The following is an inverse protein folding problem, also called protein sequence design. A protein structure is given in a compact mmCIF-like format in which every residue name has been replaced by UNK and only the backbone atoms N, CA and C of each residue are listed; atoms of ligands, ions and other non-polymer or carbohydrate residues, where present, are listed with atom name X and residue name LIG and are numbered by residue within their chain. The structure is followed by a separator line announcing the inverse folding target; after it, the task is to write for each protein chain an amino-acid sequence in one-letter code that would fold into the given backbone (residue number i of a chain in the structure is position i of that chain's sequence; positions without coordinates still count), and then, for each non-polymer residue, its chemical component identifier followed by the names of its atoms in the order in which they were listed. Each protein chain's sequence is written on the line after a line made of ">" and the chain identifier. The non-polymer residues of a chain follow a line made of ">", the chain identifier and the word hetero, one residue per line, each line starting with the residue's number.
data_IF_941591756339
#
_entry.id   IF_941591756339
#
_cell.length_a   1.000
_cell.length_b   1.000
_cell.length_c   1.000
_cell.angle_alpha   90.00
_cell.angle_beta   90.00
_cell.angle_gamma   90.00
#
_symmetry.space_group_name_H-M   'P 1'
#
loop_
_entity.id
_entity.type
_entity.pdbx_description
1 polymer ?
#
# COMPACT_ATOMS: atom_id res chain seq x y z
N UNK A 1 19.82 87.52 8.49
CA UNK A 1 20.48 87.27 7.37
C UNK A 1 21.14 85.93 7.72
N UNK A 2 21.37 85.00 7.03
CA UNK A 2 20.77 85.14 5.62
C UNK A 2 20.02 83.48 5.33
N UNK A 3 18.96 83.69 4.61
CA UNK A 3 18.30 82.42 3.24
C UNK A 3 18.78 80.94 4.06
N UNK A 4 17.33 80.33 3.22
CA UNK A 4 16.66 79.79 2.47
C UNK A 4 17.53 78.50 1.79
N UNK A 5 17.17 76.98 2.08
CA UNK A 5 16.64 76.06 0.71
C UNK A 5 16.08 74.77 1.64
N UNK A 6 14.29 74.48 0.69
CA UNK A 6 13.88 73.51 0.68
C UNK A 6 13.87 72.75 1.66
N UNK A 7 12.42 73.11 2.07
CA UNK A 7 11.12 71.49 2.20
C UNK A 7 10.86 70.94 1.36
N UNK A 8 11.03 69.54 1.32
CA UNK A 8 10.22 68.92 0.22
C UNK A 8 11.25 67.06 0.50
N UNK A 9 11.15 66.70 1.59
CA UNK A 9 11.44 64.89 1.73
C UNK A 9 10.61 64.05 2.61
N UNK A 10 9.47 64.32 3.07
CA UNK A 10 8.67 63.13 3.66
C UNK A 10 7.27 63.32 2.93
N UNK A 11 7.14 62.26 2.69
CA UNK A 11 5.89 61.73 1.72
C UNK A 11 5.51 60.81 2.52
N UNK A 12 4.70 61.06 3.13
CA UNK A 12 3.47 60.20 3.54
C UNK A 12 2.87 59.42 2.47
N UNK A 13 3.35 57.65 2.40
CA UNK A 13 2.56 57.08 1.42
C UNK A 13 1.58 56.18 3.02
N UNK A 14 0.46 56.51 3.57
CA UNK A 14 -0.56 56.06 3.94
C UNK A 14 -1.35 55.16 2.26
N UNK A 15 -1.07 53.88 2.52
CA UNK A 15 -1.40 52.80 2.33
C UNK A 15 -2.84 52.20 2.41
N UNK A 16 -3.86 52.87 1.78
CA UNK A 16 -5.31 52.87 2.24
C UNK A 16 -5.56 51.30 1.23
N UNK A 17 -5.98 50.08 2.16
CA UNK A 17 -6.75 49.02 1.20
C UNK A 17 -7.57 49.60 0.40
N UNK A 18 -7.97 49.62 -0.92
CA UNK A 18 -8.92 50.22 -1.71
C UNK A 18 -9.38 48.11 -1.53
N UNK A 19 -10.90 47.93 -1.03
CA UNK A 19 -11.42 47.22 -1.22
C UNK A 19 -11.75 47.33 -2.01
N UNK A 20 -10.93 46.58 -3.38
CA UNK A 20 -11.53 46.35 -4.96
C UNK A 20 -12.63 45.11 -4.75
N UNK A 21 -14.44 45.62 -4.55
CA UNK A 21 -15.00 44.43 -5.09
C UNK A 21 -15.02 44.39 -5.67
N UNK A 22 -13.95 43.46 -6.84
CA UNK A 22 -14.52 42.95 -7.94
C UNK A 22 -15.52 42.24 -8.18
N UNK A 23 -16.83 42.83 -8.20
CA UNK A 23 -17.95 41.43 -8.90
C UNK A 23 -17.44 40.72 -10.00
N UNK A 24 -17.04 39.87 -9.46
CA UNK A 24 -16.57 38.23 -10.65
C UNK A 24 -17.81 38.75 -11.39
N UNK A 25 -18.25 38.95 -12.33
CA UNK A 25 -18.83 38.69 -13.16
C UNK A 25 -18.65 37.41 -14.01
N UNK A 26 -19.41 36.45 -13.01
CA UNK A 26 -19.92 34.91 -13.29
C UNK A 26 -20.65 35.08 -14.90
N UNK A 27 -19.56 34.82 -15.90
CA UNK A 27 -20.32 34.73 -17.15
C UNK A 27 -20.92 32.98 -16.64
N UNK A 28 -22.25 32.71 -17.38
CA UNK A 28 -23.04 31.77 -17.17
C UNK A 28 -22.12 31.07 -18.00
N UNK A 29 -21.97 29.72 -17.82
CA UNK A 29 -21.32 28.87 -18.94
C UNK A 29 -22.24 28.38 -19.11
N UNK A 30 -22.45 27.73 -21.01
CA UNK A 30 -23.21 26.98 -21.53
C UNK A 30 -23.06 25.68 -22.02
N UNK A 31 -23.71 24.69 -22.06
CA UNK A 31 -23.54 23.22 -22.12
C UNK A 31 -24.99 22.94 -23.01
N UNK A 32 -24.35 22.29 -24.34
CA UNK A 32 -25.68 21.92 -25.71
C UNK A 32 -25.59 20.16 -25.36
N UNK A 33 -26.72 19.61 -25.37
CA UNK A 33 -27.03 18.32 -25.48
C UNK A 33 -27.46 18.45 -27.02
N UNK A 34 -26.99 17.59 -27.71
CA UNK A 34 -27.03 17.23 -29.53
C UNK A 34 -28.18 16.02 -29.30
N UNK A 35 -28.84 16.21 -30.48
CA UNK A 35 -29.82 15.16 -30.78
C UNK A 35 -29.15 13.54 -30.83
N UNK A 36 -29.67 12.57 -30.35
CA UNK A 36 -29.33 10.96 -30.11
C UNK A 36 -27.92 11.06 -29.63
N UNK A 37 -27.59 11.68 -28.76
CA UNK A 37 -26.66 11.50 -27.29
C UNK A 37 -27.12 10.65 -26.95
N UNK A 38 -25.84 9.60 -26.38
CA UNK A 38 -26.53 8.02 -25.26
C UNK A 38 -26.28 9.17 -23.87
N UNK A 39 -27.16 9.09 -22.85
CA UNK A 39 -26.42 9.61 -21.32
C UNK A 39 -24.92 9.40 -21.11
N UNK A 40 -24.18 8.25 -21.43
CA UNK A 40 -23.36 8.41 -21.12
C UNK A 40 -22.58 9.19 -21.95
N UNK A 41 -22.36 9.26 -23.53
CA UNK A 41 -21.38 10.01 -24.25
C UNK A 41 -21.83 11.82 -23.84
N UNK A 42 -23.02 11.95 -22.97
CA UNK A 42 -22.80 13.47 -22.29
C UNK A 42 -22.48 13.37 -21.26
N UNK A 43 -22.40 12.37 -20.50
CA UNK A 43 -21.66 12.52 -19.37
C UNK A 43 -20.33 12.81 -19.45
N UNK A 44 -19.89 11.79 -20.47
CA UNK A 44 -18.37 11.77 -20.91
C UNK A 44 -17.49 13.06 -21.75
N UNK A 45 -18.60 14.23 -22.27
CA UNK A 45 -18.77 15.45 -22.51
C UNK A 45 -18.36 16.25 -21.62
N UNK A 46 -19.36 15.91 -20.62
CA UNK A 46 -19.11 17.06 -19.28
C UNK A 46 -17.83 17.00 -18.45
N UNK A 47 -17.27 15.62 -18.43
CA UNK A 47 -16.34 15.00 -17.91
C UNK A 47 -14.90 15.07 -18.67
N UNK A 48 -14.73 15.44 -19.65
CA UNK A 48 -13.53 16.04 -20.74
C UNK A 48 -13.40 17.60 -20.70
N UNK A 49 -14.98 18.24 -20.77
CA UNK A 49 -15.21 19.55 -21.14
C UNK A 49 -14.59 20.84 -20.00
N UNK A 50 -14.97 19.69 -18.67
CA UNK A 50 -14.81 20.61 -17.80
C UNK A 50 -13.75 19.75 -16.40
N UNK A 51 -12.74 19.00 -17.16
CA UNK A 51 -11.89 18.47 -16.50
C UNK A 51 -12.41 17.70 -14.93
N UNK A 52 -13.21 17.25 -15.02
CA UNK A 52 -13.72 16.89 -13.97
C UNK A 52 -14.19 14.94 -13.99
N UNK A 53 -14.41 14.45 -12.91
CA UNK A 53 -14.28 12.83 -12.29
C UNK A 53 -15.86 12.46 -11.91
N UNK A 54 -16.58 11.83 -13.22
CA UNK A 54 -17.76 11.48 -12.72
C UNK A 54 -17.84 9.80 -12.25
N UNK A 55 -18.23 9.56 -10.78
CA UNK A 55 -18.86 8.54 -10.17
C UNK A 55 -19.67 7.85 -10.41
N UNK A 56 -20.21 7.04 -10.87
CA UNK A 56 -22.15 6.73 -11.14
C UNK A 56 -22.45 5.08 -11.36
N UNK A 57 -23.12 4.51 -11.20
CA UNK A 57 -23.71 3.05 -11.26
C UNK A 57 -23.81 2.83 -12.69
N UNK A 58 -23.41 1.85 -13.22
CA UNK A 58 -23.50 1.39 -15.05
C UNK A 58 -24.83 1.33 -14.92
N UNK A 59 -25.56 0.64 -14.55
CA UNK A 59 -27.30 0.17 -14.27
C UNK A 59 -28.17 1.01 -14.04
N UNK A 60 -27.54 2.30 -13.72
CA UNK A 60 -28.48 3.19 -12.97
C UNK A 60 -28.73 4.29 -14.47
N UNK A 61 -27.98 4.23 -15.96
CA UNK A 61 -28.26 4.87 -16.93
C UNK A 61 -28.22 4.11 -18.43
N UNK A 62 -28.67 2.99 -17.75
CA UNK A 62 -29.14 1.83 -18.74
C UNK A 62 -30.27 2.52 -19.82
N UNK A 63 -31.59 3.05 -18.92
CA UNK A 63 -32.50 3.35 -19.19
C UNK A 63 -33.75 4.70 -19.45
N UNK A 64 -32.34 5.31 -18.98
CA UNK A 64 -31.99 7.02 -19.17
C UNK A 64 -31.93 7.65 -20.34
N UNK A 65 -32.94 8.20 -20.55
CA UNK A 65 -32.83 9.67 -22.30
C UNK A 65 -32.75 11.25 -21.78
N UNK A 66 -31.64 11.64 -22.26
CA UNK A 66 -32.05 13.01 -21.78
C UNK A 66 -32.08 13.67 -23.38
N UNK A 67 -33.13 14.65 -23.61
CA UNK A 67 -33.96 15.27 -24.31
C UNK A 67 -32.83 16.10 -24.59
N UNK A 68 -32.67 16.89 -26.38
CA UNK A 68 -31.76 17.53 -26.61
C UNK A 68 -31.82 19.18 -25.29
N UNK A 69 -30.91 19.93 -25.13
CA UNK A 69 -31.43 20.99 -24.44
C UNK A 69 -30.25 22.07 -23.95
N UNK A 70 -30.29 23.13 -23.99
CA UNK A 70 -29.19 24.23 -23.64
C UNK A 70 -29.37 24.32 -22.62
N UNK A 71 -28.23 24.59 -21.14
CA UNK A 71 -27.91 24.54 -19.70
C UNK A 71 -27.11 25.62 -19.68
N UNK A 72 -28.03 26.55 -19.00
CA UNK A 72 -26.85 27.62 -18.71
C UNK A 72 -26.84 27.70 -17.41
N UNK A 73 -25.39 28.06 -16.80
CA UNK A 73 -24.88 27.23 -14.96
C UNK A 73 -23.61 27.85 -14.73
N UNK A 74 -23.80 28.16 -13.60
CA UNK A 74 -22.64 28.73 -13.03
C UNK A 74 -21.53 27.95 -12.23
N UNK A 75 -21.28 26.53 -12.29
CA UNK A 75 -20.63 25.83 -11.52
C UNK A 75 -21.32 24.50 -12.11
N UNK A 76 -20.45 23.42 -12.19
CA UNK A 76 -20.67 21.69 -13.25
C UNK A 76 -21.52 21.14 -12.18
N UNK A 77 -21.45 21.70 -10.74
CA UNK A 77 -22.87 21.03 -9.61
C UNK A 77 -24.25 21.16 -10.46
N UNK A 78 -24.29 22.90 -10.37
CA UNK A 78 -25.54 23.69 -11.21
C UNK A 78 -26.03 22.43 -12.80
N UNK A 79 -24.92 22.67 -13.35
CA UNK A 79 -25.08 21.92 -14.47
C UNK A 79 -25.91 20.51 -14.23
N UNK A 80 -25.39 19.43 -13.48
CA UNK A 80 -25.82 18.28 -13.37
C UNK A 80 -27.04 18.13 -12.99
N UNK A 81 -27.45 19.38 -11.56
CA UNK A 81 -28.05 18.86 -10.94
C UNK A 81 -29.62 19.15 -12.00
N UNK A 82 -29.72 20.32 -12.91
CA UNK A 82 -30.08 20.65 -14.04
C UNK A 82 -30.85 19.82 -15.08
N UNK A 83 -29.83 18.77 -15.34
CA UNK A 83 -29.83 18.02 -16.11
C UNK A 83 -30.69 16.29 -15.18
N UNK A 84 -30.32 16.81 -14.29
CA UNK A 84 -30.76 15.16 -13.49
C UNK A 84 -32.19 15.34 -12.40
N UNK A 85 -33.00 16.10 -12.80
CA UNK A 85 -33.66 17.25 -11.35
C UNK A 85 -35.15 16.02 -12.47
N UNK A 86 -35.19 16.05 -13.41
CA UNK A 86 -36.29 14.81 -13.95
C UNK A 86 -35.79 13.24 -13.76
N UNK A 87 -34.82 12.79 -13.40
CA UNK A 87 -34.64 11.54 -13.13
C UNK A 87 -34.44 10.73 -12.37
N UNK A 88 -34.96 11.54 -10.87
CA UNK A 88 -35.11 11.07 -9.42
C UNK A 88 -33.12 10.64 -9.30
N UNK A 89 -32.34 11.68 -9.81
CA UNK A 89 -31.07 11.29 -9.23
C UNK A 89 -30.61 12.13 -8.47
N UNK A 90 -29.73 12.27 -7.30
CA UNK A 90 -28.73 13.30 -6.76
C UNK A 90 -27.58 13.37 -6.86
N UNK A 91 -26.88 14.28 -7.18
CA UNK A 91 -25.66 14.85 -7.57
C UNK A 91 -25.00 15.45 -5.96
N UNK A 92 -23.71 14.85 -5.92
CA UNK A 92 -22.89 15.33 -4.97
C UNK A 92 -21.47 15.31 -5.29
N UNK A 93 -21.29 16.86 -5.02
CA UNK A 93 -19.60 17.00 -4.92
C UNK A 93 -18.71 16.30 -3.84
N UNK A 94 -17.83 15.80 -4.01
CA UNK A 94 -16.76 14.71 -2.93
C UNK A 94 -15.80 15.99 -3.06
N UNK A 95 -15.10 16.06 -4.09
CA UNK A 95 -14.23 16.86 -4.18
C UNK A 95 -14.24 18.12 -5.33
N UNK A 96 -13.47 19.41 -5.74
CA UNK A 96 -13.43 20.60 -6.49
C UNK A 96 -13.48 19.94 -7.79
N UNK A 97 -13.14 18.76 -8.46
CA UNK A 97 -12.86 17.80 -9.59
C UNK A 97 -13.93 16.41 -9.65
N UNK A 98 -14.60 16.32 -8.57
CA UNK A 98 -15.05 14.52 -8.39
C UNK A 98 -16.66 14.66 -7.97
N UNK A 99 -17.30 14.13 -8.43
CA UNK A 99 -18.71 14.08 -8.56
C UNK A 99 -19.88 12.77 -8.77
N UNK A 100 -20.22 12.33 -7.30
CA UNK A 100 -20.98 10.68 -7.25
C UNK A 100 -22.05 11.72 -7.85
N UNK A 101 -22.82 10.56 -8.73
CA UNK A 101 -24.45 11.03 -9.56
C UNK A 101 -24.94 9.07 -8.50
N UNK A 102 -25.77 9.30 -8.17
CA UNK A 102 -27.03 8.61 -7.06
C UNK A 102 -27.86 8.35 -7.38
N UNK A 103 -28.95 7.36 -7.19
CA UNK A 103 -30.63 7.64 -7.18
C UNK A 103 -31.06 8.47 -5.90
N UNK A 104 -32.29 9.67 -6.22
CA UNK A 104 -32.61 10.20 -5.21
C UNK A 104 -33.49 9.94 -3.89
N UNK A 105 -32.76 9.86 -3.00
CA UNK A 105 -33.89 9.24 -1.25
C UNK A 105 -34.96 9.86 -1.15
N UNK A 106 -35.82 9.56 -2.19
CA UNK A 106 -37.54 9.92 -1.13
C UNK A 106 -37.67 9.14 0.14
N UNK A 107 -38.04 9.95 1.01
CA UNK A 107 -38.64 9.68 2.27
C UNK A 107 -40.11 9.20 2.16
N UNK A 108 -40.27 7.91 1.74
CA UNK A 108 -41.88 7.26 2.39
C UNK A 108 -42.51 8.16 3.06
N UNK A 109 -43.15 9.18 2.82
CA UNK A 109 -44.45 9.82 3.91
C UNK A 109 -45.25 8.59 3.86
N UNK A 110 -45.47 8.29 5.74
CA UNK A 110 -46.10 7.67 5.95
C UNK A 110 -46.76 5.81 5.61
N UNK A 111 -45.29 5.52 5.51
CA UNK A 111 -45.61 4.31 5.95
C UNK A 111 -45.17 3.03 7.11
N UNK A 112 -45.31 2.70 7.71
CA UNK A 112 -44.97 1.97 9.19
C UNK A 112 -43.31 1.53 8.76
N UNK A 113 -42.30 1.53 9.44
CA UNK A 113 -41.20 0.97 9.85
C UNK A 113 -41.33 -0.57 10.01
N UNK A 114 -40.94 -1.33 8.65
CA UNK A 114 -40.94 -2.91 8.75
C UNK A 114 -38.95 -3.23 9.11
N UNK A 115 -38.93 -4.14 10.31
CA UNK A 115 -37.50 -4.48 10.32
C UNK A 115 -37.45 -5.73 9.71
N UNK A 116 -36.17 -6.45 8.71
CA UNK A 116 -35.87 -7.85 8.36
C UNK A 116 -34.38 -7.77 9.09
N UNK A 117 -34.35 -8.78 9.71
CA UNK A 117 -33.36 -9.24 10.43
C UNK A 117 -33.08 -10.70 10.47
N UNK A 118 -31.71 -10.97 10.55
CA UNK A 118 -31.33 -12.47 10.37
C UNK A 118 -29.69 -12.78 10.47
N UNK A 119 -29.35 -14.09 9.87
CA UNK A 119 -27.86 -14.37 10.07
C UNK A 119 -27.34 -14.98 8.58
N UNK A 120 -26.15 -14.20 7.65
CA UNK A 120 -25.97 -15.17 6.54
C UNK A 120 -24.61 -15.90 7.20
N UNK A 121 -24.22 -17.13 6.78
CA UNK A 121 -22.93 -18.21 7.13
C UNK A 121 -23.06 -18.93 5.74
N UNK A 122 -21.87 -19.08 5.73
CA UNK A 122 -21.16 -20.41 4.57
C UNK A 122 -21.83 -21.33 4.91
N UNK A 123 -22.58 -22.94 3.72
CA UNK A 123 -23.15 -23.74 4.32
C UNK A 123 -22.25 -24.70 4.70
N UNK A 124 -21.29 -24.92 4.05
CA UNK A 124 -20.26 -25.90 4.58
C UNK A 124 -19.30 -25.92 6.08
N UNK A 125 -18.59 -24.64 6.19
CA UNK A 125 -17.81 -23.88 7.23
C UNK A 125 -18.76 -23.95 8.58
N UNK A 126 -20.15 -23.31 8.16
CA UNK A 126 -21.07 -22.71 8.91
C UNK A 126 -20.19 -21.29 9.72
N UNK A 127 -19.26 -21.17 8.96
CA UNK A 127 -18.91 -19.57 9.56
C UNK A 127 -19.55 -18.36 8.93
N UNK A 128 -19.67 -17.50 10.32
CA UNK A 128 -20.82 -16.06 9.72
C UNK A 128 -19.81 -15.51 8.72
N UNK A 129 -21.09 -14.86 7.90
CA UNK A 129 -20.49 -14.59 6.65
C UNK A 129 -20.43 -13.10 6.98
N UNK A 130 -19.31 -12.27 7.36
CA UNK A 130 -19.78 -10.57 7.54
C UNK A 130 -19.08 -9.83 6.17
N UNK A 131 -19.81 -8.55 6.11
CA UNK A 131 -20.10 -7.80 5.25
C UNK A 131 -20.66 -8.47 3.74
N UNK A 132 -21.58 -9.30 3.75
CA UNK A 132 -22.70 -9.81 2.60
C UNK A 132 -23.40 -8.89 2.40
N UNK A 133 -23.82 -8.32 1.58
CA UNK A 133 -24.58 -7.50 0.84
C UNK A 133 -26.24 -7.78 0.87
N UNK A 134 -26.95 -7.24 1.76
CA UNK A 134 -28.54 -7.91 2.04
C UNK A 134 -28.93 -6.28 1.60
N UNK A 135 -29.69 -6.82 0.35
CA UNK A 135 -30.65 -5.67 -0.20
C UNK A 135 -31.97 -6.17 -0.86
N UNK A 136 -32.87 -4.89 -0.77
CA UNK A 136 -34.17 -5.59 -2.00
C UNK A 136 -33.77 -5.35 -3.39
N UNK A 137 -34.45 -6.30 -3.76
CA UNK A 137 -34.42 -6.21 -6.09
C UNK A 137 -34.70 -4.82 -6.30
N UNK A 138 -35.42 -4.35 -6.05
CA UNK A 138 -34.88 -2.71 -6.41
C UNK A 138 -34.35 -1.58 -6.20
N UNK A 139 -33.39 -2.15 -5.19
CA UNK A 139 -32.22 -1.58 -4.85
C UNK A 139 -32.90 -0.38 -4.09
N UNK A 140 -33.85 -0.04 -3.37
CA UNK A 140 -34.53 1.12 -3.27
C UNK A 140 -33.62 1.01 -1.47
N UNK A 141 -32.83 -0.30 -0.74
CA UNK A 141 -32.57 -0.23 0.21
C UNK A 141 -31.68 -0.98 0.35
N UNK A 142 -30.34 -1.00 1.46
CA UNK A 142 -29.40 -2.25 1.88
C UNK A 142 -28.54 -2.09 2.90
N UNK A 143 -28.04 -3.82 3.42
CA UNK A 143 -27.15 -3.06 4.59
C UNK A 143 -26.34 -4.48 4.25
N UNK A 144 -25.55 -4.59 5.59
CA UNK A 144 -24.06 -5.40 5.57
C UNK A 144 -24.45 -6.60 6.45
N UNK A 145 -23.89 -7.85 6.75
CA UNK A 145 -23.77 -8.07 7.72
C UNK A 145 -22.11 -7.71 8.46
N UNK A 146 -22.48 -7.67 9.84
CA UNK A 146 -21.39 -7.70 10.92
C UNK A 146 -20.51 -8.70 10.89
N UNK A 147 -19.54 -8.97 11.66
CA UNK A 147 -18.62 -9.32 11.89
C UNK A 147 -18.97 -11.34 12.48
N UNK A 148 -20.39 -10.66 12.79
CA UNK A 148 -21.03 -12.15 12.81
C UNK A 148 -21.93 -12.60 11.93
N UNK A 149 -21.97 -12.10 10.95
CA UNK A 149 -22.63 -12.44 10.11
C UNK A 149 -24.30 -12.03 10.13
N UNK A 150 -24.98 -11.08 11.29
CA UNK A 150 -26.05 -10.58 11.42
C UNK A 150 -26.26 -9.65 10.69
N UNK A 151 -27.58 -9.44 10.31
CA UNK A 151 -27.86 -7.97 9.39
C UNK A 151 -29.30 -7.45 10.07
N UNK A 152 -29.32 -6.03 9.96
CA UNK A 152 -30.89 -6.09 9.84
C UNK A 152 -30.87 -4.77 9.17
N UNK A 153 -32.20 -4.66 8.14
CA UNK A 153 -32.49 -3.93 7.08
C UNK A 153 -33.88 -3.66 7.44
N UNK A 154 -33.96 -2.33 7.69
CA UNK A 154 -35.12 -1.78 8.06
C UNK A 154 -35.39 -0.79 6.64
N UNK A 155 -37.13 -0.98 6.03
CA UNK A 155 -37.80 -0.33 5.54
C UNK A 155 -38.49 0.40 5.26
N UNK A 156 -38.89 1.53 5.13
CA UNK A 156 -39.83 2.20 4.99
C UNK A 156 -40.86 1.65 3.70
N UNK A 157 -41.96 1.32 3.62
CA UNK A 157 -42.67 1.60 2.37
C UNK A 157 -43.40 0.16 2.13
N UNK A 158 -44.08 0.01 1.04
CA UNK A 158 -44.42 -1.38 0.60
C UNK A 158 -42.64 -2.25 0.29
N UNK A 159 -42.85 -3.92 0.53
CA UNK A 159 -41.39 -3.77 0.61
C UNK A 159 -41.66 -4.67 -0.40
N UNK A 160 -40.65 -4.80 -0.93
CA UNK A 160 -39.85 -5.05 -2.22
C UNK A 160 -39.89 -6.76 -1.65
N UNK A 161 -40.88 -7.44 -2.50
CA UNK A 161 -41.52 -8.98 -2.58
C UNK A 161 -40.31 -9.87 -1.86
N UNK A 162 -38.84 -9.56 -2.88
CA UNK A 162 -37.49 -10.45 -2.39
C UNK A 162 -36.35 -9.19 -2.08
N UNK A 163 -35.64 -10.07 -1.06
CA UNK A 163 -34.72 -9.62 -0.59
C UNK A 163 -33.38 -10.51 -1.24
N UNK A 164 -32.36 -10.15 -1.98
CA UNK A 164 -31.09 -10.50 -2.05
C UNK A 164 -30.01 -10.14 -0.98
N UNK A 165 -29.53 -11.59 -1.09
CA UNK A 165 -28.37 -11.78 -0.36
C UNK A 165 -27.07 -12.05 -1.18
N UNK A 166 -25.72 -11.57 -1.17
CA UNK A 166 -24.76 -11.93 -2.11
C UNK A 166 -23.78 -11.54 -1.44
N UNK A 167 -22.70 -12.15 -1.53
CA UNK A 167 -21.14 -12.57 -1.13
C UNK A 167 -20.20 -12.99 -1.70
N UNK A 168 -18.93 -12.55 -2.02
CA UNK A 168 -18.03 -12.35 -3.24
C UNK A 168 -17.77 -13.98 -2.68
N UNK A 169 -17.86 -14.82 -3.76
CA UNK A 169 -17.40 -16.19 -4.15
C UNK A 169 -18.59 -16.92 -3.93
N UNK A 170 -19.76 -16.43 -3.73
CA UNK A 170 -20.82 -17.50 -3.11
C UNK A 170 -22.03 -17.37 -4.79
N UNK A 171 -22.85 -18.09 -4.40
CA UNK A 171 -24.24 -17.73 -5.05
C UNK A 171 -25.28 -16.80 -4.34
N UNK A 172 -25.93 -16.23 -5.19
CA UNK A 172 -26.58 -15.03 -4.69
C UNK A 172 -28.15 -15.92 -4.12
N UNK A 173 -28.76 -15.68 -2.91
CA UNK A 173 -29.72 -15.94 -2.01
C UNK A 173 -30.97 -14.91 -1.84
N UNK A 174 -32.23 -15.79 -2.98
CA UNK A 174 -33.24 -14.79 -2.77
C UNK A 174 -34.23 -15.11 -1.72
N UNK A 175 -34.51 -14.18 -0.82
CA UNK A 175 -35.66 -14.17 0.38
C UNK A 175 -36.82 -13.92 0.05
N UNK A 176 -38.10 -14.14 0.00
CA UNK A 176 -39.31 -14.11 -0.25
C UNK A 176 -40.11 -13.27 0.75
N UNK A 177 -39.74 -11.82 1.60
CA UNK A 177 -40.78 -11.45 1.90
C UNK A 177 -42.37 -11.67 2.31
N UNK A 178 -42.47 -12.50 3.27
CA UNK A 178 -44.36 -12.52 3.52
C UNK A 178 -44.54 -12.10 4.60
N UNK A 179 -43.78 -11.37 5.55
CA UNK A 179 -44.24 -11.17 7.01
C UNK A 179 -43.04 -10.14 7.50
N UNK A 180 -44.05 -8.63 8.19
CA UNK A 180 -42.64 -7.75 8.36
C UNK A 180 -42.33 -8.59 9.55
N UNK A 181 -41.17 -8.09 10.24
CA UNK A 181 -40.23 -8.70 11.61
C UNK A 181 -39.91 -10.17 11.26
N UNK A 182 -39.93 -10.61 10.34
CA UNK A 182 -38.97 -11.78 9.74
C UNK A 182 -37.49 -11.98 10.24
N UNK A 183 -36.97 -13.33 11.11
CA UNK A 183 -35.66 -13.41 11.48
C UNK A 183 -35.70 -14.87 9.91
N UNK A 184 -34.41 -14.28 9.21
CA UNK A 184 -33.83 -14.99 8.50
C UNK A 184 -32.08 -16.25 8.63
N UNK A 185 -32.23 -17.22 9.07
CA UNK A 185 -30.82 -17.73 9.01
C UNK A 185 -30.34 -18.47 7.69
N UNK A 186 -29.46 -17.95 6.54
CA UNK A 186 -29.45 -17.94 5.53
C UNK A 186 -28.10 -18.60 5.43
N UNK A 187 -27.84 -19.34 4.56
CA UNK A 187 -26.79 -20.55 4.22
C UNK A 187 -26.55 -20.52 2.90
N UNK A 188 -25.40 -19.44 3.04
CA UNK A 188 -24.75 -19.47 0.99
C UNK A 188 -24.12 -20.42 0.28
N UNK A 189 -23.97 -20.93 -0.73
CA UNK A 189 -23.58 -21.86 -1.25
C UNK A 189 -22.13 -21.37 -1.69
N UNK A 190 -21.28 -21.41 -1.50
CA UNK A 190 -20.18 -21.52 -2.33
C UNK A 190 -19.78 -21.62 -3.84
N UNK A 191 -20.00 -20.60 -4.91
CA UNK A 191 -19.93 -20.75 -5.99
C UNK A 191 -18.63 -20.68 -6.36
N UNK A 192 -18.04 -22.41 -6.56
CA UNK A 192 -16.59 -22.34 -6.96
C UNK A 192 -16.74 -22.46 -8.88
N UNK A 193 -17.18 -21.14 -8.86
CA UNK A 193 -17.38 -20.99 -10.39
C UNK A 193 -15.89 -20.89 -10.99
N UNK A 194 -15.94 -21.49 -11.68
CA UNK A 194 -14.22 -22.11 -12.50
C UNK A 194 -14.40 -20.83 -13.99
N UNK A 195 -13.66 -19.68 -13.32
CA UNK A 195 -14.12 -18.32 -14.44
C UNK A 195 -13.51 -19.42 -15.67
N UNK A 196 -14.57 -19.24 -16.17
CA UNK A 196 -14.28 -19.67 -17.71
C UNK A 196 -13.66 -18.57 -18.78
N UNK A 197 -12.53 -18.38 -18.82
CA UNK A 197 -12.20 -17.29 -19.76
C UNK A 197 -11.80 -15.71 -18.98
N UNK A 198 -10.71 -16.26 -18.68
CA UNK A 198 -10.10 -14.61 -18.36
C UNK A 198 -9.89 -13.78 -19.62
N UNK A 199 -10.48 -12.99 -19.89
CA UNK A 199 -10.00 -11.48 -20.59
C UNK A 199 -9.20 -11.19 -19.63
N UNK A 200 -8.05 -10.98 -19.74
CA UNK A 200 -6.78 -10.22 -18.56
C UNK A 200 -6.89 -8.91 -19.48
N UNK A 201 -8.23 -8.55 -18.67
CA UNK A 201 -7.68 -7.08 -18.25
C UNK A 201 -6.83 -6.56 -17.17
N UNK A 202 -5.77 -5.99 -17.63
CA UNK A 202 -4.56 -5.51 -16.34
C UNK A 202 -5.85 -4.79 -15.20
N UNK A 203 -6.50 -5.10 -14.05
CA UNK A 203 -6.83 -4.16 -12.92
C UNK A 203 -5.39 -4.05 -12.22
N UNK A 204 -5.06 -2.83 -12.24
CA UNK A 204 -4.14 -2.67 -10.85
C UNK A 204 -4.85 -2.65 -9.68
N UNK A 205 -4.87 -3.40 -8.34
CA UNK A 205 -5.37 -3.39 -7.17
C UNK A 205 -4.75 -2.07 -6.74
N UNK A 206 -5.69 -1.37 -5.80
CA UNK A 206 -5.23 -0.19 -5.01
C UNK A 206 -4.36 -0.06 -4.45
N UNK A 207 -2.70 0.84 -5.10
CA UNK A 207 -2.25 1.24 -3.85
C UNK A 207 -2.45 2.16 -2.99
N UNK A 208 -2.66 2.23 -1.42
CA UNK A 208 -3.30 3.51 -0.98
C UNK A 208 -2.19 4.17 -0.52
N UNK A 209 -2.39 5.19 -1.01
CA UNK A 209 -1.46 6.55 -0.22
C UNK A 209 -2.67 6.96 0.46
N UNK A 210 -2.35 7.52 1.74
CA UNK A 210 -3.24 8.32 2.81
C UNK A 210 -3.45 9.74 1.79
N UNK A 211 -4.23 10.96 1.99
CA UNK A 211 -5.02 11.49 1.32
C UNK A 211 -3.81 12.65 0.77
N UNK A 212 -2.81 12.77 1.62
CA UNK A 212 -1.26 13.18 2.12
C UNK A 212 0.09 12.34 1.55
N UNK A 213 -0.15 11.42 1.19
CA UNK A 213 1.20 10.76 0.51
C UNK A 213 2.01 10.25 1.57
N UNK A 214 1.94 10.81 3.35
CA UNK A 214 2.94 10.87 4.16
C UNK A 214 3.02 8.95 4.44
N UNK A 215 1.84 7.86 4.37
CA UNK A 215 2.02 6.82 4.51
C UNK A 215 1.31 5.81 3.23
N UNK A 216 2.20 4.86 3.01
CA UNK A 216 2.24 3.78 2.04
C UNK A 216 2.16 2.61 2.32
N UNK A 217 0.99 1.89 1.98
CA UNK A 217 0.65 0.33 2.56
C UNK A 217 0.83 -0.36 1.16
N UNK A 218 1.88 -1.15 1.22
CA UNK A 218 2.25 -2.24 -0.09
C UNK A 218 1.72 -4.08 0.26
N UNK A 219 1.25 -4.45 -0.07
CA UNK A 219 1.35 -5.94 0.06
C UNK A 219 0.89 -6.88 -1.58
N UNK A 220 1.91 -7.15 -1.67
CA UNK A 220 1.67 -8.05 -3.07
C UNK A 220 2.08 -7.86 -4.25
N UNK A 221 2.82 -6.26 -3.68
CA UNK A 221 2.85 -5.23 -4.50
C UNK A 221 4.24 -4.32 -4.74
N UNK A 222 5.28 -5.17 -4.50
CA UNK A 222 6.57 -4.10 -4.18
C UNK A 222 6.97 -3.92 -6.02
N UNK A 223 7.40 -2.62 -5.73
CA UNK A 223 7.81 -2.63 -7.55
C UNK A 223 8.73 -3.37 -8.09
N UNK A 224 8.91 -4.48 -9.20
CA UNK A 224 10.13 -5.42 -9.70
C UNK A 224 10.53 -4.78 -10.14
N UNK A 225 11.51 -4.38 -9.51
CA UNK A 225 13.35 -3.57 -10.09
C UNK A 225 14.13 -4.85 -10.80
N UNK A 226 14.52 -4.24 -11.95
CA UNK A 226 15.74 -5.09 -12.65
C UNK A 226 17.20 -4.79 -12.00
N UNK A 227 17.14 -5.37 -10.34
CA UNK A 227 18.31 -5.03 -10.39
C UNK A 227 19.37 -6.33 -10.33
N UNK A 228 20.41 -6.34 -10.02
CA UNK A 228 21.60 -7.21 -10.30
C UNK A 228 21.64 -8.02 -9.30
N UNK A 229 20.87 -7.66 -7.55
CA UNK A 229 20.33 -8.08 -6.91
C UNK A 229 19.06 -8.72 -6.78
N UNK A 230 18.48 -9.64 -7.55
CA UNK A 230 16.78 -9.76 -7.75
C UNK A 230 16.51 -10.11 -6.41
N UNK A 231 15.43 -9.28 -6.24
CA UNK A 231 14.50 -9.63 -5.02
C UNK A 231 14.87 -8.83 -3.99
N UNK A 232 15.26 -7.91 -3.63
CA UNK A 232 16.11 -7.48 -2.65
C UNK A 232 14.90 -6.00 -1.90
N UNK A 233 13.82 -6.54 -1.09
CA UNK A 233 13.11 -5.51 -0.02
C UNK A 233 13.39 -4.30 -0.12
N UNK A 234 14.71 -4.02 0.63
CA UNK A 234 14.94 -2.48 0.36
C UNK A 234 15.39 -1.88 -0.79
N UNK A 235 15.78 -2.39 -1.67
CA UNK A 235 16.29 -1.74 -3.05
C UNK A 235 14.70 -1.75 -4.05
N UNK A 236 13.50 -2.40 -3.57
CA UNK A 236 12.22 -2.17 -4.04
C UNK A 236 11.99 -1.04 -3.01
N UNK A 237 11.98 -0.56 -1.96
CA UNK A 237 11.37 0.43 -1.40
C UNK A 237 12.17 1.54 -1.68
N UNK A 238 13.40 1.69 -2.30
CA UNK A 238 14.21 2.81 -3.16
C UNK A 238 13.20 3.00 -4.42
N UNK A 239 12.52 2.67 -5.00
CA UNK A 239 12.01 3.18 -5.91
C UNK A 239 11.05 3.85 -5.89
N UNK A 240 10.52 3.96 -4.42
CA UNK A 240 9.45 5.23 -4.26
C UNK A 240 9.78 6.16 -4.22
N UNK A 241 8.90 6.69 -4.31
CA UNK A 241 9.34 8.58 -4.07
C UNK A 241 9.72 9.38 -2.49
N UNK A 242 10.39 9.49 -2.95
CA UNK A 242 11.40 10.32 -1.63
C UNK A 242 11.73 9.32 -0.84
N UNK A 243 12.25 7.90 -1.15
CA UNK A 243 13.30 7.24 -0.76
C UNK A 243 14.33 6.61 -1.47
N UNK A 244 15.26 6.77 -1.31
CA UNK A 244 16.83 6.80 -2.26
C UNK A 244 17.72 5.77 -1.18
N UNK A 245 18.48 5.03 -2.02
CA UNK A 245 19.84 4.33 -1.33
C UNK A 245 20.37 5.21 -0.41
N UNK A 246 21.06 5.47 0.75
CA UNK A 246 22.02 5.82 1.40
C UNK A 246 23.49 6.33 0.48
N UNK A 247 24.05 5.54 -0.09
CA UNK A 247 25.11 5.55 -1.17
C UNK A 247 24.63 4.60 -2.52
N UNK A 248 24.87 4.81 -3.36
CA UNK A 248 24.84 4.09 -4.69
C UNK A 248 24.27 2.25 -4.86
N UNK A 249 25.16 2.21 -4.27
CA UNK A 249 25.70 0.74 -4.20
C UNK A 249 25.13 -0.25 -2.70
N UNK A 250 24.49 0.33 -1.43
CA UNK A 250 24.04 -0.19 -0.32
C UNK A 250 22.13 -0.12 -0.83
N UNK A 251 21.80 -0.94 0.14
CA UNK A 251 20.39 -1.56 0.19
C UNK A 251 19.48 -0.34 1.77
N UNK A 252 20.71 0.50 2.48
CA UNK A 252 20.51 1.10 3.54
C UNK A 252 19.19 2.20 3.05
N UNK A 253 18.33 2.52 3.76
CA UNK A 253 16.87 3.38 3.07
C UNK A 253 17.75 4.67 3.66
N UNK A 254 17.46 6.29 2.75
CA UNK A 254 17.68 7.44 2.95
C UNK A 254 16.34 8.34 2.74
N UNK A 255 15.33 8.25 3.73
CA UNK A 255 14.11 8.94 3.39
C UNK A 255 14.08 9.99 3.58
N UNK A 256 13.75 11.29 2.72
CA UNK A 256 13.47 12.11 2.79
C UNK A 256 14.98 13.31 3.21
N UNK A 257 15.86 12.35 2.66
CA UNK A 257 17.27 12.98 3.33
C UNK A 257 17.81 12.81 4.81
N UNK A 258 16.75 12.07 5.41
CA UNK A 258 18.02 11.59 6.71
C UNK A 258 19.18 10.66 6.07
N UNK A 259 19.70 10.33 7.37
CA UNK A 259 21.04 9.30 7.03
C UNK A 259 20.05 8.07 7.65
N UNK A 260 20.89 7.03 6.98
CA UNK A 260 20.12 5.16 7.30
C UNK A 260 19.68 5.13 8.55
N UNK A 261 20.15 5.00 9.75
CA UNK A 261 20.74 4.75 10.83
C UNK A 261 19.53 5.87 11.85
N UNK A 262 18.97 7.11 10.96
CA UNK A 262 17.47 7.81 11.65
C UNK A 262 16.60 7.52 11.37
N UNK A 263 16.59 6.04 10.39
CA UNK A 263 15.28 5.39 10.23
C UNK A 263 14.84 4.27 10.76
N UNK A 264 13.41 3.89 10.98
CA UNK A 264 12.91 3.16 11.78
C UNK A 264 12.68 1.47 11.00
N UNK A 265 12.96 0.40 11.58
CA UNK A 265 12.74 -1.00 10.29
C UNK A 265 12.26 -1.73 11.62
N UNK A 266 11.15 -2.37 11.41
CA UNK A 266 10.16 -3.20 12.28
C UNK A 266 9.65 -4.21 11.36
N UNK A 267 10.07 -5.31 11.86
CA UNK A 267 9.62 -6.74 11.57
C UNK A 267 8.66 -8.09 12.35
N UNK A 268 7.39 -7.84 12.26
CA UNK A 268 6.75 -8.63 13.27
C UNK A 268 6.73 -8.13 14.60
N UNK A 269 7.09 -6.08 14.69
CA UNK A 269 6.75 -5.92 16.74
C UNK A 269 8.62 -5.65 16.59
N UNK A 270 9.64 -6.91 15.77
CA UNK A 270 11.15 -6.73 16.44
C UNK A 270 11.64 -5.55 15.68
N UNK A 271 12.38 -4.31 16.38
CA UNK A 271 12.84 -3.32 15.97
C UNK A 271 14.46 -3.93 15.25
N UNK A 272 14.98 -3.79 14.57
CA UNK A 272 15.90 -4.40 13.44
C UNK A 272 16.82 -2.80 13.76
N UNK A 273 18.06 -3.63 13.42
CA UNK A 273 19.19 -2.29 13.13
C UNK A 273 20.43 -3.38 12.38
N UNK A 274 21.24 -2.41 11.15
CA UNK A 274 22.22 -2.28 10.46
C UNK A 274 21.46 -3.88 9.44
N UNK A 275 20.46 -4.28 8.99
CA UNK A 275 19.66 -4.93 8.53
C UNK A 275 20.49 -5.42 6.82
N UNK A 276 21.65 -5.20 7.28
CA UNK A 276 22.20 -5.21 5.51
C UNK A 276 23.59 -6.41 5.38
N UNK A 277 23.90 -7.07 4.06
CA UNK A 277 25.20 -7.93 4.04
C UNK A 277 26.31 -7.09 3.20
N UNK A 278 27.16 -7.42 3.41
CA UNK A 278 28.08 -6.85 2.59
C UNK A 278 28.23 -5.64 2.24
N UNK A 279 28.76 -4.91 3.12
CA UNK A 279 28.76 -3.97 2.73
C UNK A 279 28.09 -3.01 2.78
N UNK A 280 26.39 -3.46 2.79
CA UNK A 280 24.75 -2.41 2.65
C UNK A 280 24.57 -2.94 1.03
N UNK A 281 25.35 -3.99 0.29
CA UNK A 281 24.88 -4.56 -0.68
C UNK A 281 23.16 -5.34 -1.17
N UNK A 282 23.42 -6.20 0.49
CA UNK A 282 21.82 -6.86 0.34
C UNK A 282 21.18 -6.27 1.38
N UNK A 283 20.23 -6.13 1.70
CA UNK A 283 19.43 -6.12 2.90
C UNK A 283 19.31 -7.71 3.43
N UNK A 284 19.02 -7.58 5.00
CA UNK A 284 19.29 -9.58 5.64
C UNK A 284 17.56 -9.46 5.92
N UNK A 285 17.06 -8.75 5.10
CA UNK A 285 15.42 -9.29 5.33
C UNK A 285 14.92 -9.64 4.11
N UNK A 286 14.25 -11.17 4.12
CA UNK A 286 13.92 -11.61 3.21
C UNK A 286 12.63 -11.49 2.78
N UNK A 287 12.53 -10.98 1.59
CA UNK A 287 11.07 -10.42 0.17
C UNK A 287 10.32 -11.35 0.82
N UNK A 288 10.60 -12.40 0.55
CA UNK A 288 9.79 -14.15 0.43
C UNK A 288 8.91 -14.14 1.79
N UNK A 289 9.46 -13.41 2.56
CA UNK A 289 8.99 -13.78 4.32
C UNK A 289 8.00 -12.61 4.37
N UNK A 290 7.86 -11.47 3.73
CA UNK A 290 7.71 -10.43 4.05
C UNK A 290 6.15 -9.97 3.62
N UNK A 291 5.06 -9.92 3.69
CA UNK A 291 3.16 -9.97 3.28
C UNK A 291 3.24 -8.84 3.46
N UNK A 292 3.62 -7.65 3.86
CA UNK A 292 2.96 -6.22 3.95
C UNK A 292 4.11 -5.48 4.43
N UNK A 293 4.02 -3.85 3.85
CA UNK A 293 5.15 -3.51 3.88
C UNK A 293 3.89 -2.00 4.05
N UNK A 294 4.74 -1.07 5.78
CA UNK A 294 3.77 0.03 5.76
C UNK A 294 4.88 1.18 6.08
N UNK A 295 4.98 2.39 5.06
CA UNK A 295 6.14 2.78 5.29
C UNK A 295 5.51 4.29 5.90
N UNK A 296 5.85 5.01 6.34
CA UNK A 296 5.74 6.23 7.28
C UNK A 296 7.17 7.47 7.17
N UNK A 297 7.04 8.15 6.35
CA UNK A 297 7.80 9.46 5.63
C UNK A 297 7.80 10.49 6.97
N UNK A 298 6.94 10.59 7.55
CA UNK A 298 6.17 11.41 8.87
C UNK A 298 5.70 11.04 9.77
N UNK A 299 4.35 11.17 9.52
CA UNK A 299 3.04 11.01 10.33
C UNK A 299 3.36 9.58 10.94
N UNK A 300 4.33 9.58 11.46
CA UNK A 300 4.62 7.46 12.23
C UNK A 300 3.46 7.85 13.15
N UNK A 301 2.58 6.52 13.59
CA UNK A 301 2.01 5.77 14.53
C UNK A 301 2.76 5.73 16.03
N UNK A 302 1.82 6.61 16.81
CA UNK A 302 2.42 6.97 18.41
C UNK A 302 2.84 5.60 18.92
N UNK A 303 2.36 4.03 18.45
CA UNK A 303 3.05 3.32 19.26
C UNK A 303 4.18 2.90 19.13
N UNK A 304 5.07 3.45 17.70
CA UNK A 304 6.27 2.66 17.12
C UNK A 304 7.34 3.68 17.69
N UNK A 305 6.59 4.84 18.81
CA UNK A 305 7.89 5.99 18.89
C UNK A 305 8.64 6.90 17.20
N UNK A 306 8.27 8.20 17.23
CA UNK A 306 8.21 9.18 15.97
C UNK A 306 10.32 8.93 15.99
N UNK A 307 10.37 8.67 14.89
CA UNK A 307 11.95 8.49 14.47
C UNK A 307 12.22 9.58 13.16
N UNK A 308 13.00 9.96 12.86
CA UNK A 308 13.44 11.67 12.45
C UNK A 308 13.77 11.33 10.71
N UNK A 309 13.95 10.33 10.79
CA UNK A 309 14.49 9.49 9.12
C UNK A 309 13.05 8.92 8.64
N UNK A 310 12.09 8.56 9.72
CA UNK A 310 10.66 7.77 8.83
C UNK A 310 10.64 6.40 9.61
N UNK A 311 9.56 5.56 9.47
CA UNK A 311 9.22 4.24 9.88
C UNK A 311 9.12 3.21 8.88
N UNK A 312 9.57 1.90 8.47
CA UNK A 312 9.24 0.64 7.89
C UNK A 312 8.71 -0.33 8.43
N UNK A 313 7.37 -0.43 8.88
CA UNK A 313 7.05 -1.49 9.18
C UNK A 313 7.25 -2.89 8.52
N UNK A 314 7.23 -3.66 8.66
CA UNK A 314 6.81 -4.88 8.10
C UNK A 314 6.20 -6.25 8.93
N UNK A 315 5.59 -6.72 7.98
CA UNK A 315 4.45 -7.47 8.68
C UNK A 315 4.37 -9.25 7.81
N UNK A 316 5.09 -10.26 8.48
CA UNK A 316 4.48 -11.50 7.84
C UNK A 316 3.27 -12.11 7.94
N UNK A 317 2.99 -13.09 6.77
CA UNK A 317 2.00 -13.15 7.14
C UNK A 317 1.40 -14.16 8.35
N UNK A 318 0.01 -14.06 8.87
CA UNK A 318 -0.15 -14.34 10.27
C UNK A 318 -0.99 -15.46 10.12
N UNK A 319 -1.68 -15.25 9.00
CA UNK A 319 -3.00 -16.29 8.91
C UNK A 319 -3.86 -16.84 7.77
N UNK A 320 -2.33 -17.73 7.33
CA UNK A 320 -2.58 -18.02 5.92
C UNK A 320 -3.57 -19.40 6.03
N UNK A 321 -4.50 -19.00 5.16
CA UNK A 321 -5.82 -19.88 4.37
C UNK A 321 -4.83 -21.01 3.76
N UNK A 322 -4.03 -21.25 2.90
CA UNK A 322 -3.46 -22.54 2.58
C UNK A 322 -1.91 -22.08 2.17
N UNK A 323 -1.53 -23.29 2.38
CA UNK A 323 0.13 -23.53 2.29
C UNK A 323 0.34 -22.89 1.28
N UNK A 324 1.75 -21.82 1.39
CA UNK A 324 2.28 -20.99 0.13
C UNK A 324 3.54 -21.59 0.42
N UNK A 325 4.20 -22.44 -0.95
CA UNK A 325 6.06 -22.53 -0.21
C UNK A 325 6.39 -21.69 -2.09
N UNK A 326 7.57 -21.38 -1.51
CA UNK A 326 8.64 -20.72 -2.71
C UNK A 326 9.94 -21.01 -2.70
N UNK A 327 10.33 -21.47 -3.53
CA UNK A 327 11.84 -21.66 -3.51
C UNK A 327 12.09 -20.93 -4.79
N UNK A 328 13.00 -20.09 -4.68
CA UNK A 328 14.01 -19.17 -5.56
C UNK A 328 15.67 -19.37 -5.37
N UNK A 329 15.94 -19.49 -6.75
CA UNK A 329 17.42 -19.84 -6.98
C UNK A 329 17.86 -18.88 -8.37
N UNK A 330 18.82 -17.53 -7.42
CA UNK A 330 19.58 -16.25 -8.29
C UNK A 330 20.76 -16.94 -8.90
N UNK A 331 21.54 -16.13 -9.21
CA UNK A 331 22.55 -16.39 -9.89
C UNK A 331 23.67 -15.94 -8.34
N UNK A 332 23.50 -15.64 -7.08
CA UNK A 332 24.03 -15.36 -5.57
C UNK A 332 23.48 -15.72 -4.30
N UNK A 333 22.10 -16.29 -4.85
CA UNK A 333 21.88 -16.62 -3.52
C UNK A 333 20.57 -17.61 -3.77
N UNK A 334 19.95 -18.36 -3.02
CA UNK A 334 18.86 -19.03 -3.15
C UNK A 334 18.42 -19.06 -1.67
N UNK A 335 16.49 -18.59 -1.85
CA UNK A 335 15.91 -18.47 -1.03
C UNK A 335 14.75 -19.23 -0.85
N UNK A 336 14.31 -19.46 0.61
CA UNK A 336 13.16 -20.55 0.38
C UNK A 336 12.07 -20.29 1.86
N UNK A 337 10.34 -20.14 0.93
CA UNK A 337 10.09 -19.68 1.98
C UNK A 337 8.77 -20.39 2.26
N UNK A 338 7.64 -20.73 3.33
CA UNK A 338 6.96 -21.24 3.52
C UNK A 338 5.96 -20.86 4.52
N UNK A 339 4.55 -20.78 3.77
CA UNK A 339 3.51 -20.04 4.98
C UNK A 339 2.31 -20.89 5.08
N UNK A 340 2.20 -21.37 5.80
CA UNK A 340 1.39 -23.12 6.31
C UNK A 340 0.32 -22.85 7.23
N UNK A 341 -1.17 -22.82 7.83
CA UNK A 341 -1.87 -23.27 8.72
C UNK A 341 -1.57 -24.48 8.96
N UNK A 342 -0.93 -24.99 10.01
CA UNK A 342 -0.62 -25.66 10.76
C UNK A 342 -1.81 -26.37 11.40
N UNK A 343 -2.62 -25.79 11.85
CA UNK A 343 -4.29 -26.14 12.23
C UNK A 343 -5.17 -25.30 12.24
N UNK A 344 -6.26 -25.39 12.69
CA UNK A 344 -7.00 -24.30 12.86
C UNK A 344 -6.72 -22.64 13.10
N UNK A 345 -5.86 -23.30 14.53
CA UNK A 345 -5.18 -21.97 15.65
C UNK A 345 -4.09 -22.28 15.48
N UNK A 346 -3.20 -22.70 14.85
CA UNK A 346 -1.59 -22.28 14.41
C UNK A 346 -1.27 -22.68 13.07
N UNK A 347 -0.44 -21.06 12.96
CA UNK A 347 -0.02 -20.91 11.64
C UNK A 347 1.27 -20.89 12.10
N UNK A 348 2.11 -20.93 10.59
CA UNK A 348 3.85 -21.11 10.75
C UNK A 348 3.67 -20.02 9.25
N UNK A 349 5.12 -19.50 9.48
CA UNK A 349 5.53 -18.27 8.41
C UNK A 349 7.11 -18.38 8.52
N UNK A 350 7.67 -19.17 7.65
CA UNK A 350 8.92 -19.51 7.98
C UNK A 350 10.04 -19.06 6.43
N UNK A 351 10.70 -18.04 6.35
CA UNK A 351 11.66 -17.76 5.88
C UNK A 351 13.40 -18.16 5.98
N UNK A 352 14.30 -18.35 4.69
CA UNK A 352 15.21 -19.01 4.89
C UNK A 352 16.07 -18.38 3.58
N UNK A 353 17.58 -17.44 3.83
CA UNK A 353 17.91 -17.22 2.91
C UNK A 353 19.60 -17.57 2.82
N UNK A 354 20.39 -17.94 1.73
CA UNK A 354 21.55 -18.10 2.23
C UNK A 354 22.15 -17.96 0.59
N UNK A 355 23.56 -17.46 0.90
CA UNK A 355 24.83 -17.69 -0.88
C UNK A 355 24.97 -18.95 -0.81
N UNK A 356 24.76 -19.40 -1.91
CA UNK A 356 25.26 -20.69 -2.56
C UNK A 356 27.19 -21.04 -2.64
N UNK A 357 27.43 -19.40 -3.56
CA UNK A 357 28.88 -19.21 -3.62
C UNK A 357 29.08 -18.19 -3.11
N UNK A 358 30.78 -17.77 -3.01
CA UNK A 358 30.71 -16.52 -2.78
C UNK A 358 30.26 -15.56 -3.71
N UNK A 359 30.16 -14.25 -3.87
CA UNK A 359 29.69 -13.32 -4.25
C UNK A 359 30.22 -12.59 -5.14
N UNK A 360 31.41 -12.60 -5.13
CA UNK A 360 32.44 -11.85 -5.30
C UNK A 360 33.19 -12.68 -6.90
N UNK A 361 32.79 -14.58 -6.87
CA UNK A 361 33.60 -14.91 -8.20
C UNK A 361 32.28 -14.71 -8.67
N UNK A 362 30.96 -13.87 -8.79
CA UNK A 362 30.00 -13.88 -9.94
C UNK A 362 30.56 -12.89 -11.23
N UNK A 363 32.04 -12.16 -10.65
CA UNK A 363 32.67 -11.05 -11.74
C UNK A 363 31.45 -9.68 -11.89
N UNK A 364 30.61 -9.43 -11.22
CA UNK A 364 29.62 -8.51 -11.52
C UNK A 364 30.75 -7.86 -10.98
N UNK A 365 31.23 -7.74 -9.69
CA UNK A 365 32.02 -6.74 -8.84
C UNK A 365 33.87 -7.30 -8.99
N UNK A 366 34.14 -6.55 -9.75
CA UNK A 366 35.96 -7.00 -10.03
C UNK A 366 36.32 -6.12 -8.86
N UNK A 367 36.50 -6.53 -8.11
CA UNK A 367 36.89 -6.47 -6.78
C UNK A 367 38.58 -6.94 -6.59
N UNK A 368 38.54 -8.10 -7.37
CA UNK A 368 39.86 -9.06 -7.73
C UNK A 368 40.64 -8.21 -8.57
N UNK A 369 41.54 -7.26 -7.71
CA UNK A 369 43.06 -6.88 -8.68
C UNK A 369 42.76 -5.58 -9.01
N UNK A 370 43.26 -4.60 -7.94
CA UNK A 370 43.58 -3.66 -8.12
C UNK A 370 45.07 -3.44 -8.46
N UNK A 371 45.61 -3.80 -9.77
CA UNK A 371 47.37 -2.95 -9.84
C UNK A 371 47.28 -1.82 -9.50
N UNK A 372 48.01 -0.85 -8.70
CA UNK A 372 48.11 0.56 -8.98
C UNK A 372 48.83 0.14 -10.25
N UNK A 373 48.29 0.98 -11.80
CA UNK A 373 48.78 0.83 -12.58
C UNK A 373 49.48 1.91 -12.91
N UNK A 374 50.74 2.03 -13.27
CA UNK A 374 51.77 3.30 -12.90
C UNK A 374 51.56 4.40 -14.18
N UNK A 375 50.41 5.35 -13.59
CA UNK A 375 50.00 6.38 -14.63
C UNK A 375 51.33 7.17 -14.32
N UNK A 376 52.41 7.27 -13.98
CA UNK A 376 53.56 8.14 -14.13
C UNK A 376 54.78 7.18 -14.20
N UNK A 377 55.02 7.56 -15.61
CA UNK A 377 56.41 7.31 -16.34
C UNK A 377 57.27 7.98 -15.20
N UNK A 378 58.06 7.71 -14.27
CA UNK A 378 59.77 7.87 -14.06
C UNK A 378 60.30 7.73 -13.03
N UNK A 379 59.69 6.95 -12.64
CA UNK A 379 60.10 5.68 -10.84
C UNK A 379 59.62 4.73 -10.76
N UNK A 380 60.21 3.89 -10.74
CA UNK A 380 60.31 2.43 -10.84
C UNK A 380 60.50 2.14 -9.17
N UNK A 381 60.00 3.24 -8.55
CA UNK A 381 60.06 2.72 -6.76
C UNK A 381 58.84 2.43 -6.43
N UNK A 382 59.10 0.78 -5.90
CA UNK A 382 57.96 -0.16 -5.51
C UNK A 382 56.43 -0.42 -5.96
N UNK A 383 56.25 -1.08 -7.04
CA UNK A 383 55.32 -2.05 -7.58
C UNK A 383 54.65 -3.20 -6.34
N UNK A 384 53.67 -2.52 -5.82
CA UNK A 384 52.62 -3.17 -4.54
C UNK A 384 51.63 -4.06 -5.72
N UNK A 385 51.97 -5.03 -5.82
CA UNK A 385 50.92 -5.89 -6.55
C UNK A 385 49.97 -6.48 -5.18
N UNK A 386 48.50 -5.35 -5.60
CA UNK A 386 47.93 -6.40 -4.03
C UNK A 386 46.88 -7.46 -5.07
N UNK A 387 46.75 -8.25 -4.49
CA UNK A 387 46.10 -9.31 -4.83
C UNK A 387 44.94 -9.77 -3.85
N UNK A 388 43.30 -9.40 -3.99
CA UNK A 388 42.32 -9.60 -3.09
C UNK A 388 41.69 -10.55 -3.44
N UNK A 389 41.20 -11.52 -2.90
CA UNK A 389 40.06 -13.03 -2.99
C UNK A 389 39.35 -12.39 -1.74
N UNK A 390 38.13 -12.05 -1.81
CA UNK A 390 37.07 -12.01 -0.65
C UNK A 390 36.36 -13.22 -1.01
N UNK A 391 35.86 -13.67 -0.27
CA UNK A 391 34.75 -14.94 0.58
C UNK A 391 33.42 -14.35 1.17
N UNK A 392 32.33 -13.60 0.90
CA UNK A 392 31.56 -13.10 1.44
C UNK A 392 30.49 -14.36 1.45
N UNK A 393 29.77 -14.75 2.56
CA UNK A 393 28.83 -15.59 2.52
C UNK A 393 27.48 -15.42 3.43
N UNK A 394 26.48 -15.00 3.35
CA UNK A 394 25.46 -14.67 4.42
C UNK A 394 24.71 -16.22 4.37
N UNK A 395 23.44 -15.87 5.68
CA UNK A 395 22.72 -16.87 6.00
C UNK A 395 21.50 -15.95 7.10
N UNK A 396 20.35 -15.94 6.69
CA UNK A 396 19.45 -15.67 6.94
C UNK A 396 18.24 -16.85 7.49
N UNK A 397 17.42 -16.29 9.06
CA UNK A 397 16.22 -16.64 9.19
C UNK A 397 14.89 -15.88 9.36
N UNK A 398 13.98 -15.87 8.94
CA UNK A 398 12.93 -15.23 9.25
C UNK A 398 11.61 -16.27 10.04
N UNK A 399 11.07 -16.21 11.12
CA UNK A 399 10.31 -17.22 11.27
C UNK A 399 8.84 -16.35 12.32
N UNK A 400 8.17 -16.67 12.19
CA UNK A 400 6.80 -16.38 12.69
C UNK A 400 5.42 -17.38 12.92
N UNK A 401 5.48 -17.74 14.37
CA UNK A 401 4.53 -19.13 14.86
C UNK A 401 3.13 -17.63 15.01
N UNK A 402 2.12 -18.51 14.91
CA UNK A 402 0.79 -17.82 15.39
C UNK A 402 -0.24 -18.42 15.75
N UNK A 403 -0.38 -18.17 17.31
CA UNK A 403 -2.16 -18.90 17.75
C UNK A 403 -2.53 -18.54 18.35
N UNK A 404 -3.59 -18.64 17.21
CA UNK A 404 -5.28 -18.14 17.79
C UNK A 404 -5.12 -18.61 19.55
N UNK A 405 -5.49 -17.51 20.23
CA UNK A 405 -6.23 -18.13 21.83
C UNK A 405 -7.36 -18.10 21.69
N UNK A 406 -8.30 -17.48 20.92
CA UNK A 406 -9.53 -17.33 20.75
C UNK A 406 -10.11 -16.27 19.61
N UNK A 407 -11.14 -16.30 18.82
CA UNK A 407 -11.47 -15.39 17.60
C UNK A 407 -11.02 -14.13 17.96
N UNK A 408 -10.96 -13.54 18.98
CA UNK A 408 -10.34 -11.88 19.08
C UNK A 408 -9.10 -12.04 20.23
N UNK A 409 -8.34 -12.76 20.11
CA UNK A 409 -6.68 -12.82 21.14
C UNK A 409 -5.92 -14.08 19.91
N UNK A 410 -4.85 -13.35 19.64
CA UNK A 410 -3.81 -13.46 18.60
C UNK A 410 -2.56 -13.73 19.63
N UNK A 411 -1.75 -14.52 19.96
CA UNK A 411 -0.49 -14.45 20.20
C UNK A 411 0.71 -15.17 19.23
N UNK A 412 1.63 -13.82 18.66
CA UNK A 412 2.62 -14.62 17.76
C UNK A 412 4.06 -14.79 18.07
N UNK A 413 4.45 -15.21 18.26
CA UNK A 413 5.97 -15.47 18.39
C UNK A 413 6.92 -15.34 16.84
N UNK A 414 7.66 -14.67 17.04
CA UNK A 414 8.81 -14.02 16.00
C UNK A 414 9.93 -13.86 15.90
N UNK A 415 10.58 -14.53 15.07
CA UNK A 415 12.42 -14.45 15.26
C UNK A 415 12.71 -14.30 14.11
N UNK A 416 14.41 -12.98 14.08
CA UNK A 416 15.25 -13.26 13.20
C UNK A 416 16.42 -13.53 13.59
N UNK A 417 16.93 -13.77 12.70
CA UNK A 417 18.33 -14.43 12.74
C UNK A 417 18.83 -14.20 11.42
N UNK A 418 20.29 -13.31 11.36
CA UNK A 418 21.03 -13.00 9.74
C UNK A 418 22.80 -13.10 10.37
N UNK A 419 23.18 -13.97 10.26
CA UNK A 419 24.76 -14.16 9.54
C UNK A 419 25.71 -14.01 8.79
N UNK A 420 26.88 -13.26 9.33
CA UNK A 420 27.39 -12.91 7.72
C UNK A 420 29.11 -13.62 8.12
N UNK A 421 29.37 -13.91 7.09
CA UNK A 421 31.20 -14.38 6.94
C UNK A 421 31.71 -13.99 5.84
N UNK A 422 32.92 -12.80 6.19
CA UNK A 422 33.71 -12.52 5.36
C UNK A 422 35.23 -12.97 5.44
N UNK A 423 35.87 -13.21 4.27
CA UNK A 423 36.87 -13.44 4.81
C UNK A 423 38.29 -12.94 3.28
N UNK A 424 38.96 -11.97 3.52
CA UNK A 424 39.63 -12.02 2.68
C UNK A 424 41.26 -11.90 2.45
N UNK A 425 41.75 -12.44 1.72
CA UNK A 425 43.30 -12.37 1.65
C UNK A 425 43.92 -11.56 0.74
N UNK A 426 44.47 -10.44 0.91
CA UNK A 426 45.85 -9.79 0.59
C UNK A 426 46.66 -10.33 0.34
N UNK A 427 47.53 -10.32 -0.86
CA UNK A 427 48.74 -10.83 -1.14
C UNK A 427 49.34 -9.44 -1.23
N UNK A 428 50.35 -8.96 -0.65
CA UNK A 428 51.29 -7.70 -1.00
C UNK A 428 52.68 -8.18 -1.32
N UNK A 429 53.18 -8.25 -2.92
CA UNK A 429 54.03 -8.18 -3.24
C UNK A 429 54.93 -7.12 -3.12
N UNK A 430 55.89 -7.17 -2.65
CA UNK A 430 57.07 -6.10 -2.53
C UNK A 430 58.75 -6.48 -3.05
N UNK A 431 58.84 -5.51 -3.83
CA UNK A 431 59.95 -5.74 -4.95
C UNK A 431 61.05 -4.40 -4.18
N UNK A 432 61.91 -4.94 -3.45
CA UNK A 432 63.19 -3.76 -3.43
C UNK A 432 64.11 -3.34 -4.11
N UNK A 433 65.28 -2.34 -3.76
CA UNK A 433 65.92 -1.83 -4.84
C UNK A 433 66.60 -3.14 -5.30
N UNK A 434 67.52 -4.46 -4.44
CA UNK A 434 68.17 -5.05 -4.69
C UNK A 434 67.55 -6.11 -5.71
N UNK A 435 66.29 -6.02 -5.69
CA UNK A 435 65.62 -7.42 -6.60
C UNK A 435 65.30 -8.13 -5.58
N UNK A 436 65.14 -8.52 -4.58
CA UNK A 436 64.54 -9.07 -3.83
C UNK A 436 63.16 -8.84 -3.50
N UNK A 437 62.05 -10.01 -3.76
CA UNK A 437 60.67 -9.98 -3.53
C UNK A 437 60.66 -10.35 -2.42
N UNK A 438 60.24 -9.57 -1.78
CA UNK A 438 58.99 -9.41 -0.30
C UNK A 438 57.96 -10.49 -0.37
N UNK A 439 57.07 -11.29 -0.31
CA UNK A 439 55.25 -11.75 -0.73
C UNK A 439 55.17 -12.06 0.92
N UNK A 440 53.99 -11.15 1.43
CA UNK A 440 53.37 -10.76 2.75
C UNK A 440 52.19 -11.13 2.40
N UNK A 441 51.38 -12.02 3.01
CA UNK A 441 50.04 -12.54 2.40
C UNK A 441 49.37 -12.34 4.47
N UNK A 442 48.20 -11.10 3.90
CA UNK A 442 47.54 -10.87 5.19
C UNK A 442 45.59 -11.34 4.89
N UNK A 443 45.58 -12.30 6.07
CA UNK A 443 44.05 -12.47 5.64
C UNK A 443 43.33 -11.93 6.57
N UNK A 444 42.14 -11.10 6.86
CA UNK A 444 40.89 -10.45 7.30
C UNK A 444 39.73 -11.45 7.21
N UNK A 445 39.34 -11.81 8.26
CA UNK A 445 38.21 -12.52 8.78
C UNK A 445 37.23 -11.53 9.70
N UNK A 446 36.20 -11.89 9.13
CA UNK A 446 35.34 -10.79 10.06
C UNK A 446 33.79 -11.54 10.10
N UNK A 447 32.72 -12.12 11.15
CA UNK A 447 31.53 -12.34 11.20
C UNK A 447 31.15 -11.24 12.34
N UNK A 448 29.79 -11.73 11.90
CA UNK A 448 28.30 -10.44 12.31
C UNK A 448 26.95 -11.33 12.15
N UNK A 449 26.80 -10.85 13.14
CA UNK A 449 25.60 -11.59 13.94
C UNK A 449 24.33 -10.83 14.13
N UNK A 450 23.48 -11.08 13.59
CA UNK A 450 21.93 -10.32 14.31
C UNK A 450 20.51 -11.31 14.61
N UNK A 451 20.57 -10.70 15.74
CA UNK A 451 19.41 -12.13 16.61
C UNK A 451 18.18 -11.08 16.96
N UNK A 452 17.24 -11.41 16.70
CA UNK A 452 16.11 -10.59 17.15
C UNK A 452 14.63 -11.72 17.62
N UNK A 453 14.00 -11.30 18.62
CA UNK A 453 12.78 -11.96 18.92
C UNK A 453 11.59 -10.90 19.47
N UNK A 454 10.15 -11.42 19.22
CA UNK A 454 9.45 -10.57 19.62
C UNK A 454 8.45 -12.05 19.86
N UNK A 455 7.50 -11.31 20.92
CA UNK A 455 6.39 -12.22 21.48
C UNK A 455 5.00 -11.13 21.73
N UNK A 456 4.02 -11.22 20.76
CA UNK A 456 3.24 -10.23 20.59
C UNK A 456 1.65 -10.96 20.97
N UNK A 457 1.20 -10.34 21.73
CA UNK A 457 -0.52 -10.54 22.07
C UNK A 457 -1.77 -9.28 21.36
N UNK A 458 -1.88 -10.22 20.55
CA UNK A 458 -2.90 -8.88 20.17
C UNK A 458 -4.38 -9.15 20.24
N UNK A 459 -5.17 -8.61 21.39
CA UNK A 459 -6.65 -8.89 21.46
C UNK A 459 -7.13 -7.89 21.11
N UNK A 460 -8.53 -7.85 20.21
CA UNK A 460 -9.76 -6.85 20.02
C UNK A 460 -10.44 -7.05 21.29
N UNK A 461 -10.59 -5.36 21.99
CA UNK A 461 -11.26 -5.36 22.88
C UNK A 461 -12.41 -4.59 22.08
N UNK A 462 -13.80 -5.41 22.02
CA UNK A 462 -15.32 -4.72 21.64
C UNK A 462 -15.77 -3.40 22.91
N UNK A 463 -15.29 -1.77 22.97
CA UNK A 463 -15.56 -1.18 23.74
C UNK A 463 -16.61 -0.31 22.96
N UNK A 464 -17.88 -0.39 23.10
CA UNK A 464 -18.74 0.68 22.78
C UNK A 464 -18.36 1.93 23.70
N UNK A 465 -17.06 2.63 23.88
CA UNK A 465 -17.53 3.98 24.54
C UNK A 465 -17.83 4.76 23.36
N UNK A 466 -19.05 4.92 22.76
CA UNK A 466 -19.52 6.62 22.67
C UNK A 466 -19.61 7.59 24.42
N UNK A 467 -18.65 8.03 23.90
CA UNK A 467 -19.04 9.45 24.67
C UNK A 467 -19.85 10.06 24.85
N UNK A 468 -20.66 9.75 25.35
CA UNK A 468 -21.94 10.51 25.60
C UNK A 468 -21.32 11.89 26.21
N UNK A 469 -20.82 13.05 25.43
CA UNK A 469 -20.54 13.77 26.20
C UNK A 469 -21.00 15.58 25.17
#
# INVERSE_FOLDING_TARGET
>A
MKHIFLSLFLLNIIVIPGIAQSDIIQGKNNFEILENQTLKEVLDNVSEQFEVLLAYPTPLLKNLSLAPANYSFSDVEELLDQMFSDFKLDVKQVSSEKYLIRKSYQEPSNMGFQEYSGVVRDKESGQALAFASVYFSDFSNGTFTDSEGRFTLAHKGASSDTIIISYLAYGERKLYTQKPDQYFEVFLDRNENIITDVLVEYIVPPTMFTRDGMALVLSDKMPTGQNIVSNDLMRKLQLLPGINAYNDDESSLKIRGSNADQSRIILDGMPLYNVDHYYGIFSSVNDDFVDQVSLYKNAQPVQHQAFGGGLVLMDSESDPINTKAILRVDLLNTTAAISSPLTRKLSLNLGLRTTYRNVDDGGLINLKRRSNDPENFNNPQNDVFISNEPDFRFYDLNGRLNFKLSNKTSLSYSIFKSHDRYINSYDLNFQNHQQQNSRTIFENREAWDNFSSALLLVSRIIKNWLLNG
#
